data_IF_125058518501
#
_entry.id   IF_125058518501
#
_cell.length_a   1.000
_cell.length_b   1.000
_cell.length_c   1.000
_cell.angle_alpha   90.00
_cell.angle_beta   90.00
_cell.angle_gamma   90.00
#
_symmetry.space_group_name_H-M   'P 1'
#
loop_
_entity.id
_entity.type
_entity.pdbx_description
1 polymer ?
#
# COMPACT_ATOMS: atom_id res chain seq x y z
N UNK A 1 -22.20 -1.71 5.50
CA UNK A 1 -22.97 -2.75 6.74
C UNK A 1 -22.14 -2.46 7.73
N UNK A 2 -22.92 -2.06 8.93
CA UNK A 2 -22.49 -2.19 9.79
C UNK A 2 -22.26 -3.45 11.01
N UNK A 3 -21.28 -3.36 12.17
CA UNK A 3 -20.94 -4.49 12.62
C UNK A 3 -22.04 -5.38 13.48
N UNK A 4 -22.26 -6.95 13.25
CA UNK A 4 -22.90 -7.39 14.09
C UNK A 4 -22.48 -7.83 15.69
N UNK A 5 -21.37 -7.33 15.73
CA UNK A 5 -20.82 -7.43 17.07
C UNK A 5 -21.80 -6.57 18.02
N UNK A 6 -22.11 -7.24 19.20
CA UNK A 6 -23.09 -6.96 20.47
C UNK A 6 -22.00 -6.96 21.45
N UNK A 7 -21.93 -6.27 21.91
CA UNK A 7 -20.61 -5.36 23.01
C UNK A 7 -21.03 -3.89 23.52
N UNK A 8 -20.37 -3.20 23.90
CA UNK A 8 -20.89 -1.95 24.77
C UNK A 8 -20.64 -0.98 23.53
N UNK A 9 -21.61 0.34 22.98
CA UNK A 9 -21.92 1.37 22.20
C UNK A 9 -20.56 1.68 21.79
N UNK A 10 -19.65 1.87 22.92
CA UNK A 10 -18.29 2.27 22.63
C UNK A 10 -17.65 1.40 21.49
N UNK A 11 -17.50 0.22 21.69
CA UNK A 11 -17.13 -0.95 20.90
C UNK A 11 -17.59 -1.19 19.64
N UNK A 12 -18.96 -1.19 19.71
CA UNK A 12 -19.62 -1.09 18.60
C UNK A 12 -19.40 0.15 17.72
N UNK A 13 -19.70 1.39 18.28
CA UNK A 13 -18.73 2.39 17.51
C UNK A 13 -17.53 2.42 17.04
N UNK A 14 -16.11 2.29 18.03
CA UNK A 14 -15.07 1.96 17.37
C UNK A 14 -14.98 0.78 16.04
N UNK A 15 -15.29 -0.04 16.48
CA UNK A 15 -15.18 -1.58 15.75
C UNK A 15 -15.96 -1.22 14.21
N UNK A 16 -16.81 -0.08 14.00
CA UNK A 16 -17.36 0.30 13.33
C UNK A 16 -16.75 1.13 12.49
N UNK A 17 -16.34 2.02 12.83
CA UNK A 17 -15.29 3.07 12.27
C UNK A 17 -13.81 2.61 11.88
N UNK A 18 -13.66 1.71 12.26
CA UNK A 18 -12.29 0.56 11.78
C UNK A 18 -12.99 -0.39 10.48
N UNK A 19 -13.55 -1.10 10.41
CA UNK A 19 -14.43 -1.78 9.31
C UNK A 19 -14.51 -0.74 8.03
N UNK A 20 -15.30 0.72 8.57
CA UNK A 20 -15.66 1.80 7.42
C UNK A 20 -14.48 2.38 7.06
N UNK A 21 -13.32 2.37 7.70
CA UNK A 21 -12.03 2.79 7.49
C UNK A 21 -11.28 1.84 6.09
N UNK A 22 -11.40 0.94 6.80
CA UNK A 22 -10.48 -0.85 6.08
C UNK A 22 -11.22 -0.96 4.74
N UNK A 23 -12.72 -0.81 4.50
CA UNK A 23 -13.30 -1.01 3.56
C UNK A 23 -13.04 0.52 2.59
N UNK A 24 -13.07 1.64 2.87
CA UNK A 24 -12.91 2.69 2.53
C UNK A 24 -11.39 2.99 1.53
N UNK A 25 -10.20 2.42 2.52
CA UNK A 25 -8.57 2.51 2.18
C UNK A 25 -8.45 1.30 0.92
N UNK A 26 -9.28 0.30 1.20
CA UNK A 26 -9.34 -1.21 -0.09
C UNK A 26 -10.23 -0.57 -1.26
N UNK A 27 -11.17 0.10 -1.07
CA UNK A 27 -11.70 0.73 -2.26
C UNK A 27 -10.93 1.45 -3.00
N UNK A 28 -10.23 2.54 -2.87
CA UNK A 28 -9.16 3.37 -3.11
C UNK A 28 -8.40 2.43 -3.79
N UNK A 29 -7.18 1.88 -3.35
CA UNK A 29 -6.55 0.65 -3.33
C UNK A 29 -6.43 -0.36 -4.57
N UNK A 30 -7.63 -1.08 -4.84
CA UNK A 30 -7.82 -1.29 -5.28
C UNK A 30 -8.44 -0.76 -6.84
N UNK A 31 -8.73 0.80 -7.12
CA UNK A 31 -9.00 1.14 -7.86
C UNK A 31 -7.52 2.16 -8.39
N UNK A 32 -6.79 2.47 -7.76
CA UNK A 32 -5.36 2.58 -7.57
C UNK A 32 -4.65 1.48 -8.21
N UNK A 33 -4.78 0.05 -7.99
CA UNK A 33 -4.11 -1.00 -8.86
C UNK A 33 -4.30 -1.33 -9.85
N UNK A 34 -6.08 -1.53 -9.90
CA UNK A 34 -6.49 -1.40 -11.48
C UNK A 34 -5.76 -0.50 -12.46
N UNK A 35 -5.91 0.69 -12.47
CA UNK A 35 -5.43 1.81 -12.85
C UNK A 35 -3.87 1.58 -13.15
N UNK A 36 -2.86 1.39 -12.09
CA UNK A 36 -1.36 1.07 -12.18
C UNK A 36 -0.98 0.11 -13.18
N UNK A 37 -1.65 -0.92 -13.46
CA UNK A 37 -1.71 -2.17 -13.94
C UNK A 37 -2.37 -1.95 -15.34
N UNK A 38 -2.84 -1.59 -15.55
CA UNK A 38 -3.52 -1.06 -16.82
C UNK A 38 -2.98 0.26 -17.73
N UNK A 39 -2.34 1.07 -17.20
CA UNK A 39 -1.37 2.27 -17.63
C UNK A 39 0.13 2.02 -17.92
N UNK A 40 0.60 0.95 -16.66
CA UNK A 40 1.97 0.96 -16.43
C UNK A 40 2.80 -0.17 -16.36
N UNK A 41 1.53 -1.11 -15.60
CA UNK A 41 2.04 -2.82 -15.75
C UNK A 41 2.78 -2.78 -14.39
N UNK A 42 2.22 -1.75 -13.28
CA UNK A 42 2.90 -1.63 -12.04
C UNK A 42 2.25 -1.87 -11.16
N UNK A 43 2.40 -2.48 -9.91
CA UNK A 43 1.71 -3.16 -8.87
C UNK A 43 1.82 -1.50 -7.50
N UNK A 44 0.85 -1.40 -6.78
CA UNK A 44 0.70 -0.52 -5.73
C UNK A 44 2.43 -0.13 -4.97
N UNK A 45 3.37 -1.56 -4.87
CA UNK A 45 3.96 -1.55 -4.03
C UNK A 45 5.22 -1.24 -4.89
N UNK A 46 5.58 -1.46 -6.12
CA UNK A 46 6.23 -1.19 -7.30
C UNK A 46 6.26 0.61 -7.29
N UNK A 47 4.78 1.32 -7.71
CA UNK A 47 4.81 2.49 -7.47
C UNK A 47 5.02 3.67 -6.36
N UNK A 48 5.23 2.76 -5.11
CA UNK A 48 5.48 3.45 -3.79
C UNK A 48 6.69 3.37 -4.10
N UNK A 49 7.48 2.77 -4.09
CA UNK A 49 9.51 3.00 -4.22
C UNK A 49 9.72 3.96 -5.38
N UNK A 50 9.08 3.95 -6.14
CA UNK A 50 9.33 4.87 -7.49
C UNK A 50 8.76 6.09 -7.13
N UNK A 51 7.83 6.02 -6.38
CA UNK A 51 7.15 7.38 -5.92
C UNK A 51 8.41 8.22 -4.90
N UNK A 52 8.59 7.05 -4.19
CA UNK A 52 9.77 7.74 -2.99
C UNK A 52 10.82 8.31 -3.37
N UNK A 53 11.16 7.47 -4.21
CA UNK A 53 12.71 7.22 -5.13
C UNK A 53 12.91 9.17 -5.67
N UNK A 54 11.57 9.16 -6.39
CA UNK A 54 11.20 10.30 -7.18
C UNK A 54 11.77 11.66 -6.25
N UNK A 55 10.64 12.13 -4.64
CA UNK A 55 10.21 12.75 -4.38
C UNK A 55 11.99 13.00 -3.58
N UNK A 56 12.25 11.70 -2.55
CA UNK A 56 13.36 11.72 -1.43
C UNK A 56 14.34 11.93 -1.68
N UNK A 57 14.87 11.36 -3.43
CA UNK A 57 16.23 10.96 -4.35
C UNK A 57 16.46 9.47 -3.95
N UNK A 58 18.07 9.68 -4.03
CA UNK A 58 18.52 8.45 -4.16
C UNK A 58 18.47 7.60 -2.64
N UNK A 59 17.73 6.15 -2.73
CA UNK A 59 17.41 5.67 -0.72
C UNK A 59 18.18 4.20 -1.28
N UNK A 60 18.88 3.86 0.05
CA UNK A 60 19.07 2.33 -0.32
C UNK A 60 17.27 1.76 0.69
N UNK A 61 17.81 0.52 0.45
CA UNK A 61 17.25 -0.61 0.23
C UNK A 61 16.16 -0.71 1.66
N UNK A 62 17.03 -0.39 2.57
CA UNK A 62 16.38 -0.11 4.04
C UNK A 62 15.61 0.81 4.53
N UNK A 63 16.18 1.91 3.75
CA UNK A 63 15.08 3.41 3.80
C UNK A 63 14.11 3.34 3.18
N UNK A 64 14.14 2.38 2.20
CA UNK A 64 12.76 2.22 1.24
C UNK A 64 11.83 1.66 2.20
N UNK A 65 12.63 0.26 2.95
CA UNK A 65 12.40 -0.25 3.86
C UNK A 65 10.71 0.15 4.57
N UNK A 66 11.47 1.08 5.30
CA UNK A 66 10.83 2.06 6.38
C UNK A 66 9.95 2.95 6.15
N UNK A 67 9.99 3.67 4.76
CA UNK A 67 9.10 4.42 3.80
C UNK A 67 7.78 3.50 3.71
N UNK A 68 7.76 2.38 3.17
CA UNK A 68 7.11 1.53 2.88
C UNK A 68 5.84 1.36 3.95
N UNK A 69 5.69 1.34 5.07
CA UNK A 69 5.29 1.04 5.87
C UNK A 69 4.79 -0.34 6.11
N UNK A 70 5.04 -1.20 5.48
CA UNK A 70 4.74 -3.10 4.86
C UNK A 70 5.97 -3.73 5.87
N UNK A 71 5.59 -4.76 6.42
CA UNK A 71 6.63 -5.59 6.41
C UNK A 71 7.15 -6.27 5.60
N UNK A 72 8.66 -5.93 5.05
CA UNK A 72 9.62 -5.67 4.41
C UNK A 72 9.82 -6.97 3.93
N UNK A 73 8.88 -8.13 3.48
CA UNK A 73 8.73 -9.23 3.21
C UNK A 73 9.15 -9.71 1.44
N UNK A 74 9.44 -8.31 0.98
CA UNK A 74 9.91 -9.04 -0.30
C UNK A 74 10.28 -7.31 -1.12
N UNK A 75 10.57 -6.49 -0.28
CA UNK A 75 11.36 -5.28 -0.94
C UNK A 75 12.91 -5.04 -1.74
N UNK A 76 13.22 -6.22 -1.66
CA UNK A 76 14.55 -6.70 -2.41
C UNK A 76 13.79 -7.21 -4.46
N UNK A 77 13.05 -7.96 -4.19
CA UNK A 77 12.29 -8.52 -4.85
C UNK A 77 11.58 -7.83 -5.73
N UNK A 78 10.96 -6.61 -5.30
CA UNK A 78 10.28 -6.02 -6.08
C UNK A 78 11.32 -4.74 -6.25
N UNK A 79 12.47 -4.52 -5.69
CA UNK A 79 13.56 -3.67 -6.16
C UNK A 79 13.87 -4.13 -7.48
N UNK A 80 14.45 -5.37 -7.39
CA UNK A 80 15.24 -6.31 -8.24
C UNK A 80 14.34 -6.42 -9.61
N UNK A 81 12.66 -6.08 -9.44
CA UNK A 81 11.87 -6.50 -10.81
C UNK A 81 11.71 -5.21 -11.43
N UNK A 82 12.18 -4.06 -10.58
CA UNK A 82 12.18 -2.54 -11.05
C UNK A 82 12.99 -1.92 -11.98
N UNK A 83 14.34 -3.04 -11.61
CA UNK A 83 15.89 -3.01 -12.26
C UNK A 83 15.93 -3.46 -13.26
N UNK A 84 15.01 -5.01 -13.38
CA UNK A 84 14.80 -5.87 -14.87
C UNK A 84 13.97 -4.74 -15.90
N UNK A 85 13.50 -4.14 -15.28
CA UNK A 85 12.60 -3.17 -16.02
C UNK A 85 13.54 -1.96 -16.64
N UNK A 86 14.13 -1.31 -15.98
CA UNK A 86 15.58 0.12 -16.23
C UNK A 86 14.31 0.91 -15.47
N UNK A 87 13.71 0.57 -14.51
CA UNK A 87 13.15 1.90 -13.90
C UNK A 87 13.34 2.49 -12.46
N UNK A 88 14.68 1.88 -12.12
CA UNK A 88 15.90 1.79 -10.70
C UNK A 88 16.62 1.20 -11.47
#
# INVERSE_FOLDING_TARGET
>A
MPTHYQGSESEVRALNVYIKLMRASESVTARLSAFLQSTEGLTVSQFGILEALYHLGPLNQSQIGEKMLKSGGNITTVIDNLEKRGLV
#
